data_IF_012081675727
#
_entry.id   IF_012081675727
#
_cell.length_a   1.000
_cell.length_b   1.000
_cell.length_c   1.000
_cell.angle_alpha   90.00
_cell.angle_beta   90.00
_cell.angle_gamma   90.00
#
_symmetry.space_group_name_H-M   'P 1'
#
loop_
_entity.id
_entity.type
_entity.pdbx_description
1 polymer ?
#
# COMPACT_ATOMS: atom_id res chain seq x y z
N UNK A 1 21.70 18.20 -28.08
CA UNK A 1 22.13 17.06 -26.05
C UNK A 1 21.29 16.99 -25.10
N UNK A 2 20.51 18.46 -25.13
CA UNK A 2 19.49 18.34 -24.00
C UNK A 2 18.19 17.96 -24.26
N UNK A 3 17.72 18.29 -25.53
CA UNK A 3 16.25 17.78 -26.03
C UNK A 3 16.41 16.44 -26.12
N UNK A 4 17.53 15.36 -26.35
CA UNK A 4 17.58 14.05 -26.84
C UNK A 4 18.02 13.59 -25.06
N UNK A 5 17.87 14.50 -24.20
CA UNK A 5 17.76 14.03 -22.70
C UNK A 5 16.91 14.31 -22.04
N UNK A 6 15.93 15.18 -22.53
CA UNK A 6 14.42 15.18 -22.05
C UNK A 6 13.66 13.78 -22.74
N UNK A 7 13.72 14.22 -24.16
CA UNK A 7 13.19 12.82 -24.46
C UNK A 7 13.53 11.16 -24.17
N UNK A 8 14.64 11.19 -23.83
CA UNK A 8 14.88 9.92 -22.95
C UNK A 8 14.42 9.76 -21.09
N UNK A 9 14.08 10.66 -20.90
CA UNK A 9 13.63 10.58 -19.65
C UNK A 9 11.85 10.46 -19.43
N UNK A 10 11.32 11.52 -20.53
CA UNK A 10 9.67 11.08 -21.08
C UNK A 10 9.76 9.96 -21.47
N UNK A 11 10.39 9.17 -22.12
CA UNK A 11 10.31 7.86 -22.68
C UNK A 11 10.36 6.67 -21.04
N UNK A 12 11.07 7.22 -20.13
CA UNK A 12 11.44 6.20 -19.00
C UNK A 12 10.13 6.83 -18.64
N UNK A 13 9.62 7.42 -18.07
CA UNK A 13 8.40 7.85 -17.57
C UNK A 13 7.30 7.15 -17.94
N UNK A 14 7.00 7.12 -19.11
CA UNK A 14 6.20 6.54 -20.36
C UNK A 14 5.89 5.01 -19.59
N UNK A 15 7.31 4.16 -19.05
CA UNK A 15 7.14 3.16 -18.81
C UNK A 15 6.54 2.86 -16.96
N UNK A 16 6.04 4.13 -16.76
CA UNK A 16 5.51 3.85 -15.36
C UNK A 16 3.94 3.69 -15.39
N UNK A 17 3.22 3.86 -17.14
CA UNK A 17 1.42 3.73 -17.62
C UNK A 17 1.41 3.05 -18.68
N UNK A 18 2.40 1.63 -18.10
CA UNK A 18 2.11 0.05 -18.71
C UNK A 18 1.19 -0.85 -17.89
N UNK A 19 1.19 -1.58 -18.56
CA UNK A 19 -0.19 -2.88 -17.46
C UNK A 19 0.06 -3.13 -16.10
N UNK A 20 1.61 -2.84 -15.89
CA UNK A 20 2.44 -3.31 -14.59
C UNK A 20 3.02 -2.09 -13.76
N UNK A 21 2.71 -0.32 -14.25
CA UNK A 21 3.01 0.74 -14.13
C UNK A 21 4.25 0.34 -13.94
N UNK A 22 5.43 0.17 -14.17
CA UNK A 22 6.50 0.07 -14.95
C UNK A 22 7.46 -0.49 -13.72
N UNK A 23 6.18 -2.50 -13.13
CA UNK A 23 7.35 -3.18 -12.47
C UNK A 23 6.88 -4.42 -13.02
N UNK A 24 7.78 -5.57 -12.60
CA UNK A 24 7.71 -6.63 -13.61
C UNK A 24 6.41 -7.40 -13.30
N UNK A 25 5.88 -7.02 -11.92
CA UNK A 25 4.48 -7.57 -12.12
C UNK A 25 3.95 -7.19 -10.92
N UNK A 26 2.12 -7.29 -10.60
CA UNK A 26 1.66 -6.67 -9.69
C UNK A 26 0.79 -7.96 -8.86
N UNK A 27 1.29 -8.31 -7.85
CA UNK A 27 1.18 -8.82 -7.08
C UNK A 27 -0.38 -9.17 -6.03
N UNK A 28 -1.78 -9.59 -5.90
CA UNK A 28 -2.62 -9.54 -4.94
C UNK A 28 -2.06 -10.40 -3.77
N UNK A 29 -2.73 -9.72 -2.62
CA UNK A 29 -2.71 -10.23 -1.36
C UNK A 29 -4.19 -10.60 -1.01
N UNK A 30 -5.05 -12.06 -1.32
CA UNK A 30 -6.23 -12.39 -1.10
C UNK A 30 -6.50 -13.83 -0.40
N UNK A 31 -7.48 -13.31 0.39
CA UNK A 31 -7.85 -14.83 0.94
C UNK A 31 -8.55 -15.86 -0.33
N UNK A 32 -9.08 -15.43 -1.30
CA UNK A 32 -9.22 -16.07 -2.38
C UNK A 32 -10.95 -15.55 -2.91
N UNK A 33 -11.54 -16.08 -3.73
CA UNK A 33 -12.95 -15.39 -4.14
C UNK A 33 -13.52 -15.00 -3.55
N UNK A 34 -14.02 -13.71 -3.40
CA UNK A 34 -14.83 -12.69 -2.84
C UNK A 34 -14.85 -11.51 -3.39
N UNK A 35 -15.80 -10.84 -2.98
CA UNK A 35 -16.37 -9.12 -3.69
C UNK A 35 -14.88 -8.52 -3.97
N UNK A 36 -14.24 -8.34 -2.73
CA UNK A 36 -12.49 -7.50 -3.17
C UNK A 36 -11.88 -8.05 -4.20
N UNK A 37 -11.73 -9.81 -4.16
CA UNK A 37 -10.82 -9.94 -5.44
C UNK A 37 -11.50 -9.36 -6.61
N UNK A 38 -12.73 -9.99 -6.80
CA UNK A 38 -13.77 -9.99 -7.78
C UNK A 38 -13.66 -8.18 -8.62
N UNK A 39 -13.83 -7.04 -8.05
CA UNK A 39 -14.19 -5.71 -7.57
C UNK A 39 -12.87 -5.42 -8.35
N UNK A 40 -11.42 -6.18 -7.43
CA UNK A 40 -10.15 -6.05 -8.30
C UNK A 40 -10.02 -5.89 -9.36
N UNK A 41 -10.24 -6.97 -9.85
CA UNK A 41 -10.15 -7.20 -11.09
C UNK A 41 -10.93 -6.84 -12.60
N UNK A 42 -12.30 -6.18 -12.07
CA UNK A 42 -12.69 -5.58 -12.74
C UNK A 42 -12.52 -4.32 -13.05
N UNK A 43 -11.74 -3.63 -11.98
CA UNK A 43 -11.09 -1.99 -11.62
C UNK A 43 -9.59 -2.17 -12.52
N UNK A 44 -8.97 -3.57 -12.39
CA UNK A 44 -8.09 -3.65 -13.07
C UNK A 44 -7.97 -3.93 -14.64
N UNK A 45 -8.83 -4.57 -15.27
CA UNK A 45 -9.05 -4.49 -16.35
C UNK A 45 -9.81 -2.84 -16.73
N UNK A 46 -10.97 -2.43 -16.16
CA UNK A 46 -11.33 -1.34 -16.39
C UNK A 46 -10.39 0.01 -16.60
N UNK A 47 -9.15 -0.01 -16.09
CA UNK A 47 -8.06 0.65 -15.73
C UNK A 47 -7.13 -0.15 -17.24
N UNK A 48 -7.02 -1.16 -17.52
CA UNK A 48 -6.03 -1.85 -18.60
C UNK A 48 -4.45 -2.21 -17.40
N UNK A 49 -4.64 -2.64 -15.91
CA UNK A 49 -3.63 -3.38 -15.37
C UNK A 49 -3.57 -4.40 -15.34
N UNK A 50 -2.58 -5.24 -15.44
CA UNK A 50 -2.43 -6.54 -15.09
C UNK A 50 -2.20 -7.18 -13.61
N UNK A 51 -2.80 -7.95 -12.76
CA UNK A 51 -2.85 -8.41 -12.00
C UNK A 51 -2.76 -9.53 -11.72
N UNK A 52 -1.89 -10.58 -10.82
CA UNK A 52 -1.64 -12.03 -10.32
C UNK A 52 -2.30 -11.96 -8.63
N UNK A 53 -3.03 -13.18 -8.87
CA UNK A 53 -3.58 -13.34 -7.26
C UNK A 53 -2.79 -14.86 -6.74
N UNK A 54 -1.72 -15.05 -5.98
CA UNK A 54 -1.13 -16.24 -5.74
C UNK A 54 -1.89 -17.03 -4.75
N UNK A 55 -2.40 -18.01 -5.14
CA UNK A 55 -3.15 -19.24 -3.90
C UNK A 55 -2.38 -18.85 -2.89
N UNK A 56 -3.31 -18.57 -1.75
CA UNK A 56 -2.68 -18.79 -0.42
C UNK A 56 -2.75 -20.27 -0.31
N UNK A 57 -1.62 -20.60 1.17
CA UNK A 57 -1.84 -21.86 1.49
C UNK A 57 -3.03 -21.83 2.45
N UNK A 58 -3.40 -22.88 2.96
CA UNK A 58 -4.22 -23.05 3.65
C UNK A 58 -4.03 -23.31 5.36
N UNK A 59 -3.37 -21.80 5.79
CA UNK A 59 -2.59 -21.77 6.88
C UNK A 59 -3.55 -22.56 8.16
N UNK A 60 -2.83 -23.71 8.61
CA UNK A 60 -3.86 -24.34 10.11
C UNK A 60 -3.59 -23.52 11.29
N UNK A 61 -4.56 -23.78 12.34
CA UNK A 61 -3.93 -22.75 13.23
C UNK A 61 -2.67 -23.04 14.28
N UNK A 62 -2.18 -23.98 14.39
CA UNK A 62 -1.67 -24.69 14.82
C UNK A 62 -0.08 -23.71 14.06
N UNK A 63 -0.10 -23.88 12.75
CA UNK A 63 1.03 -22.65 11.70
C UNK A 63 0.88 -21.43 12.51
N UNK A 64 -0.53 -20.97 12.07
CA UNK A 64 -0.97 -19.29 12.81
C UNK A 64 -0.04 -19.22 14.21
N UNK A 65 -0.68 -20.17 15.32
CA UNK A 65 0.43 -20.03 16.59
C UNK A 65 1.68 -19.91 16.31
N UNK A 66 2.28 -20.66 16.04
CA UNK A 66 3.80 -20.85 16.20
C UNK A 66 4.82 -19.36 15.21
N UNK A 67 3.83 -19.07 14.32
CA UNK A 67 4.06 -17.88 13.58
C UNK A 67 4.06 -16.73 14.35
N UNK A 68 2.98 -16.90 15.89
CA UNK A 68 2.60 -15.66 16.51
C UNK A 68 3.67 -15.71 17.55
N UNK A 69 5.05 -14.70 17.53
CA UNK A 69 6.17 -15.04 18.64
C UNK A 69 5.08 -14.72 20.25
N UNK A 70 5.25 -15.36 20.84
CA UNK A 70 5.12 -14.74 22.37
C UNK A 70 5.97 -13.81 23.28
N UNK A 71 5.67 -12.47 23.84
CA UNK A 71 6.22 -11.61 24.45
C UNK A 71 6.39 -11.86 26.14
N UNK A 72 6.92 -11.38 26.40
CA UNK A 72 6.75 -11.44 28.05
C UNK A 72 6.00 -9.92 28.74
N UNK A 73 5.29 -9.96 29.21
CA UNK A 73 4.57 -8.84 29.86
C UNK A 73 5.66 -8.04 31.07
N UNK A 74 5.35 -6.47 30.79
CA UNK A 74 6.55 -5.35 31.63
C UNK A 74 5.27 -5.59 32.94
N UNK A 75 6.16 -6.25 34.01
CA UNK A 75 5.44 -6.44 35.06
C UNK A 75 5.26 -5.22 36.01
N UNK A 76 4.32 -4.65 36.53
CA UNK A 76 4.39 -3.75 37.04
C UNK A 76 3.76 -4.00 38.55
N UNK A 77 3.72 -5.11 38.95
CA UNK A 77 4.13 -6.24 40.19
C UNK A 77 4.74 -7.13 39.89
N UNK A 78 5.06 -7.87 41.07
CA UNK A 78 6.16 -9.19 40.94
C UNK A 78 4.86 -10.19 41.29
N UNK A 79 3.85 -10.43 40.18
CA UNK A 79 2.65 -11.25 39.80
C UNK A 79 2.79 -11.89 38.89
N UNK A 80 3.52 -13.28 38.31
CA UNK A 80 3.79 -13.62 37.49
C UNK A 80 4.01 -13.08 36.02
N UNK A 81 4.60 -12.87 34.93
CA UNK A 81 4.91 -12.99 33.35
C UNK A 81 4.28 -13.63 33.01
N UNK A 82 3.12 -13.43 32.34
CA UNK A 82 2.33 -13.99 31.67
C UNK A 82 2.81 -13.71 30.18
N UNK A 83 3.53 -14.60 29.49
CA UNK A 83 3.31 -14.80 28.42
C UNK A 83 2.38 -14.87 27.28
N UNK A 84 2.05 -13.43 27.00
CA UNK A 84 0.99 -13.18 25.83
C UNK A 84 1.60 -13.00 24.44
N UNK A 85 0.55 -13.54 22.99
CA UNK A 85 0.77 -13.48 22.19
C UNK A 85 1.34 -11.65 21.65
N UNK A 86 2.22 -11.34 20.57
CA UNK A 86 2.28 -10.30 20.25
C UNK A 86 1.70 -9.13 19.61
N UNK A 87 1.05 -10.18 18.69
CA UNK A 87 -0.22 -10.55 17.46
C UNK A 87 -1.45 -11.27 17.73
N UNK A 88 -2.64 -11.15 17.40
CA UNK A 88 -3.73 -11.77 17.11
C UNK A 88 -3.76 -12.32 16.01
N UNK A 89 -4.85 -13.57 15.97
CA UNK A 89 -4.67 -14.65 14.94
C UNK A 89 -4.74 -14.24 13.72
N UNK A 90 -5.94 -13.03 13.13
CA UNK A 90 -5.86 -12.22 12.01
C UNK A 90 -5.06 -11.66 11.35
N UNK A 91 -3.95 -10.71 12.47
CA UNK A 91 -3.19 -10.29 11.96
C UNK A 91 -2.17 -10.95 11.74
N UNK A 92 -1.70 -12.34 12.27
CA UNK A 92 -0.99 -13.27 11.49
C UNK A 92 -1.33 -13.78 10.45
N UNK A 93 -2.49 -13.98 9.88
CA UNK A 93 -2.70 -14.40 8.66
C UNK A 93 -2.50 -13.26 7.65
N UNK A 94 -2.94 -12.09 7.89
CA UNK A 94 -2.57 -10.97 7.06
C UNK A 94 -0.68 -11.29 7.17
N UNK A 95 0.00 -11.01 7.92
CA UNK A 95 1.16 -11.30 7.89
C UNK A 95 1.87 -12.86 6.60
N UNK A 96 1.36 -13.67 7.23
CA UNK A 96 1.78 -15.10 5.98
C UNK A 96 1.08 -14.48 5.14
N UNK A 97 0.26 -14.24 4.63
CA UNK A 97 -0.68 -13.71 3.07
C UNK A 97 0.61 -12.33 2.51
N UNK A 98 1.48 -12.02 3.11
CA UNK A 98 2.12 -11.17 2.80
C UNK A 98 3.47 -12.01 2.33
N UNK A 99 3.82 -12.65 3.16
CA UNK A 99 4.83 -13.50 3.55
C UNK A 99 4.96 -14.62 2.17
N UNK A 100 3.37 -15.04 1.94
CA UNK A 100 3.69 -15.84 0.98
C UNK A 100 3.43 -14.72 -0.90
N UNK A 101 2.99 -13.86 -0.88
CA UNK A 101 3.45 -12.69 -2.05
C UNK A 101 4.98 -12.32 -2.21
N UNK A 102 5.54 -12.18 -0.89
CA UNK A 102 7.40 -12.10 -1.01
C UNK A 102 7.45 -13.29 -1.76
N UNK A 103 7.57 -14.36 -1.03
CA UNK A 103 8.00 -15.69 -1.21
C UNK A 103 7.63 -16.04 -3.22
N UNK A 104 6.44 -15.68 -3.98
CA UNK A 104 6.07 -15.81 -4.89
C UNK A 104 7.19 -14.68 -5.98
N UNK A 105 7.45 -13.46 -5.34
CA UNK A 105 8.20 -12.55 -5.96
C UNK A 105 9.82 -13.38 -6.11
N UNK A 106 10.21 -13.68 -4.89
CA UNK A 106 11.78 -15.02 -5.09
C UNK A 106 11.52 -15.79 -5.74
N UNK A 107 10.85 -16.47 -6.08
CA UNK A 107 10.48 -17.93 -6.36
C UNK A 107 10.50 -17.61 -8.08
N UNK A 108 9.46 -16.43 -8.64
CA UNK A 108 9.53 -15.90 -10.03
C UNK A 108 10.84 -15.22 -10.40
N UNK A 109 11.51 -14.73 -9.72
CA UNK A 109 12.66 -13.77 -10.17
C UNK A 109 12.62 -12.85 -10.30
N UNK A 110 10.85 -12.13 -10.20
CA UNK A 110 10.88 -10.52 -10.34
C UNK A 110 11.55 -9.93 -10.13
N UNK A 111 12.38 -8.73 -10.95
CA UNK A 111 13.66 -8.14 -10.16
C UNK A 111 12.49 -6.86 -9.30
N UNK A 112 11.19 -7.00 -9.64
CA UNK A 112 10.24 -5.82 -8.90
C UNK A 112 9.29 -6.41 -9.49
N UNK A 113 8.47 -6.00 -7.67
CA UNK A 113 6.75 -6.25 -7.62
C UNK A 113 6.03 -5.35 -7.00
N UNK A 114 5.08 -4.81 -7.68
CA UNK A 114 3.91 -4.45 -6.64
C UNK A 114 2.89 -5.22 -6.07
N UNK A 115 3.08 -5.33 -4.48
CA UNK A 115 2.13 -6.52 -4.16
C UNK A 115 1.07 -5.00 -3.51
N UNK A 116 -0.28 -5.58 -3.59
CA UNK A 116 -1.08 -4.94 -2.85
C UNK A 116 -2.44 -5.85 -1.92
N UNK A 117 -3.41 -5.62 -1.20
CA UNK A 117 -4.22 -6.10 -0.67
C UNK A 117 -5.43 -6.10 -1.37
N UNK A 118 -6.21 -6.99 -1.64
CA UNK A 118 -7.55 -7.26 -2.41
C UNK A 118 -8.54 -6.59 -1.73
N UNK A 119 -8.73 -5.97 -1.27
CA UNK A 119 -9.69 -4.17 -0.95
C UNK A 119 -9.17 -3.35 -0.95
N UNK A 120 -7.76 -3.29 -1.69
CA UNK A 120 -7.11 -2.02 -2.43
C UNK A 120 -7.89 -1.22 -3.55
N UNK A 121 -8.42 0.22 -3.79
CA UNK A 121 -8.53 0.63 -4.96
C UNK A 121 -8.03 2.00 -5.49
N UNK A 122 -7.56 2.41 -6.70
CA UNK A 122 -7.02 3.33 -6.80
C UNK A 122 -7.97 4.58 -8.27
N UNK A 123 -7.14 5.61 -8.45
CA UNK A 123 -7.95 6.43 -9.12
C UNK A 123 -7.91 5.85 -10.65
N UNK A 124 -9.06 6.42 -11.21
CA UNK A 124 -8.71 5.78 -12.91
C UNK A 124 -8.10 6.69 -13.71
N UNK A 125 -7.16 7.50 -12.82
CA UNK A 125 -5.98 8.01 -13.71
C UNK A 125 -4.48 7.75 -13.27
N UNK A 126 -4.53 6.78 -12.47
CA UNK A 126 -3.38 5.93 -12.03
C UNK A 126 -1.99 5.84 -12.78
N UNK A 127 -2.08 5.47 -14.18
CA UNK A 127 -1.05 5.35 -14.89
C UNK A 127 -0.39 7.36 -15.12
N UNK A 128 -1.66 7.91 -15.54
CA UNK A 128 -0.80 9.20 -14.94
C UNK A 128 -0.10 9.61 -13.88
N UNK A 129 -0.70 9.15 -12.90
CA UNK A 129 0.20 9.82 -11.33
C UNK A 129 1.35 8.49 -11.54
N UNK A 130 1.54 7.79 -11.72
CA UNK A 130 2.79 6.72 -11.79
C UNK A 130 3.40 7.10 -12.92
N UNK A 131 3.29 8.20 -13.54
CA UNK A 131 4.07 8.82 -14.06
C UNK A 131 4.59 9.92 -14.33
N UNK A 132 3.80 10.37 -13.77
CA UNK A 132 4.10 11.79 -12.34
C UNK A 132 4.89 11.89 -11.46
N UNK A 133 4.64 10.57 -10.63
CA UNK A 133 5.82 10.37 -9.53
C UNK A 133 7.23 9.11 -9.98
N UNK A 134 6.86 8.91 -10.85
CA UNK A 134 8.29 7.98 -11.18
C UNK A 134 9.70 8.52 -11.45
N UNK A 135 9.21 9.78 -12.12
CA UNK A 135 10.57 10.91 -11.85
C UNK A 135 11.35 11.72 -10.43
N UNK A 136 10.19 11.55 -9.52
CA UNK A 136 9.97 12.10 -8.25
C UNK A 136 11.20 10.97 -7.64
N UNK A 137 10.56 9.84 -7.88
CA UNK A 137 11.27 8.59 -6.92
C UNK A 137 12.94 8.61 -7.40
N UNK A 138 13.09 8.78 -8.79
CA UNK A 138 14.72 8.80 -8.89
C UNK A 138 15.26 9.52 -8.98
N UNK A 139 14.80 10.90 -8.99
CA UNK A 139 15.42 12.13 -7.98
C UNK A 139 15.78 11.91 -6.34
N UNK A 140 14.66 11.98 -6.00
CA UNK A 140 15.08 11.44 -4.55
C UNK A 140 15.96 10.68 -4.22
N UNK A 141 15.76 9.30 -4.72
CA UNK A 141 17.07 8.50 -4.56
C UNK A 141 18.02 8.83 -5.18
N UNK A 142 18.39 9.76 -6.06
CA UNK A 142 19.91 9.79 -6.70
C UNK A 142 19.74 8.73 -7.36
N UNK A 143 18.99 8.09 -8.14
CA UNK A 143 19.24 6.99 -8.59
C UNK A 143 20.01 6.96 -9.87
N UNK A 144 20.14 5.61 -10.35
CA UNK A 144 21.68 5.96 -11.56
C UNK A 144 21.28 6.32 -13.24
N UNK A 145 21.86 6.77 -13.34
CA UNK A 145 21.26 7.43 -14.91
C UNK A 145 20.86 6.39 -16.08
N UNK A 146 21.82 5.24 -15.91
CA UNK A 146 21.84 3.88 -16.48
C UNK A 146 20.35 3.14 -16.38
N UNK A 147 19.91 3.13 -15.35
CA UNK A 147 18.59 2.73 -14.64
C UNK A 147 17.29 2.70 -15.85
N UNK A 148 16.97 1.71 -15.92
CA UNK A 148 16.01 1.07 -17.42
C UNK A 148 14.63 1.08 -16.69
N UNK A 149 14.71 0.81 -15.28
CA UNK A 149 13.32 1.80 -14.31
C UNK A 149 12.78 2.82 -14.07
N UNK A 150 11.50 2.82 -14.32
CA UNK A 150 11.03 4.36 -14.24
C UNK A 150 10.87 4.85 -12.72
N UNK A 151 11.72 4.07 -11.67
CA UNK A 151 11.21 4.54 -10.51
C UNK A 151 13.36 4.15 -10.24
N UNK A 152 13.70 4.10 -10.92
CA UNK A 152 15.59 3.96 -10.74
C UNK A 152 15.28 2.10 -10.07
N UNK A 153 16.70 2.70 -9.72
CA UNK A 153 17.02 0.96 -8.80
C UNK A 153 17.42 1.54 -7.50
N UNK A 154 17.74 2.74 -6.81
CA UNK A 154 17.81 3.08 -5.63
C UNK A 154 17.15 3.14 -4.33
N UNK A 155 16.12 2.72 -4.02
CA UNK A 155 15.12 2.19 -3.34
C UNK A 155 14.95 0.77 -3.09
N UNK A 156 14.47 0.40 -2.06
CA UNK A 156 14.49 -1.10 -1.42
C UNK A 156 12.77 -1.32 -1.57
N UNK A 157 12.15 -0.65 -0.81
CA UNK A 157 10.65 -0.47 -0.78
C UNK A 157 9.67 1.03 -0.98
N UNK A 158 8.73 0.87 -2.12
CA UNK A 158 8.00 1.91 -2.13
C UNK A 158 6.64 1.81 -1.83
N UNK A 159 6.13 2.64 -0.28
CA UNK A 159 4.95 2.69 0.10
C UNK A 159 3.79 3.77 -0.93
N UNK A 160 3.02 3.13 -1.67
CA UNK A 160 2.02 3.34 -2.68
C UNK A 160 1.12 3.72 -2.06
N UNK A 161 0.73 2.73 -1.33
CA UNK A 161 -0.65 2.49 -0.58
C UNK A 161 -1.06 2.45 0.83
N UNK A 162 -1.47 3.20 1.93
CA UNK A 162 -1.05 3.64 2.82
C UNK A 162 -2.26 4.26 3.61
N UNK A 163 -2.70 4.45 5.30
CA UNK A 163 -3.55 4.88 5.93
C UNK A 163 -3.01 6.28 6.36
N UNK A 164 -1.61 6.93 6.04
CA UNK A 164 -0.63 7.80 6.19
C UNK A 164 0.70 7.54 6.77
N UNK A 165 1.63 8.67 5.93
CA UNK A 165 2.69 8.71 6.81
C UNK A 165 3.14 10.78 6.57
N UNK A 166 3.64 10.99 8.02
CA UNK A 166 4.15 11.76 8.25
C UNK A 166 5.01 12.49 6.81
N UNK A 167 5.09 13.98 6.84
CA UNK A 167 6.23 14.50 5.67
C UNK A 167 6.66 15.15 7.30
N UNK A 168 8.26 15.04 6.56
CA UNK A 168 8.86 16.10 6.99
C UNK A 168 9.32 17.52 6.10
N UNK A 169 8.97 18.40 6.03
CA UNK A 169 8.71 19.52 5.27
C UNK A 169 10.10 20.41 6.03
N UNK A 170 10.46 20.49 6.55
CA UNK A 170 12.19 20.85 7.33
C UNK A 170 13.48 20.10 7.09
N UNK A 171 12.66 19.07 6.95
CA UNK A 171 14.43 18.44 6.18
C UNK A 171 15.01 18.27 4.80
N UNK A 172 13.81 18.79 3.90
CA UNK A 172 14.08 19.55 2.83
C UNK A 172 14.05 17.77 1.60
N UNK A 173 14.40 16.97 2.33
CA UNK A 173 14.57 15.34 1.74
C UNK A 173 13.35 14.72 0.99
N UNK A 174 12.09 16.18 0.10
CA UNK A 174 11.19 15.45 -0.29
C UNK A 174 11.44 15.99 -1.77
N UNK A 175 10.28 14.98 -3.54
CA UNK A 175 10.27 16.01 -4.22
C UNK A 175 8.53 16.63 -4.08
N UNK A 176 8.27 17.43 -4.72
CA UNK A 176 6.68 17.60 -4.63
C UNK A 176 6.11 18.19 -6.21
N UNK A 177 5.19 18.41 -7.13
CA UNK A 177 4.99 18.85 -8.05
C UNK A 177 2.94 19.16 -7.52
N UNK A 178 2.69 19.75 -8.32
CA UNK A 178 0.96 19.62 -8.31
C UNK A 178 0.67 18.28 -9.58
N UNK A 179 -0.65 18.27 -8.76
CA UNK A 179 -1.48 16.50 -9.29
C UNK A 179 -2.67 16.82 -9.61
N UNK A 180 -3.19 17.09 -10.60
CA UNK A 180 -4.74 17.48 -10.63
C UNK A 180 -5.34 16.25 -10.59
N UNK A 181 -5.00 14.90 -10.37
CA UNK A 181 -5.78 13.97 -10.31
C UNK A 181 -6.08 13.72 -8.97
N UNK A 182 -5.51 14.18 -7.66
CA UNK A 182 -5.92 14.36 -6.59
C UNK A 182 -7.32 15.08 -6.30
N UNK A 183 -8.09 14.83 -5.25
CA UNK A 183 -9.15 15.24 -4.45
C UNK A 183 -9.01 16.52 -4.55
N UNK A 184 -10.03 17.37 -4.50
CA UNK A 184 -9.71 18.95 -4.21
C UNK A 184 -10.05 19.48 -3.26
N UNK A 185 -10.54 18.22 -2.49
CA UNK A 185 -10.83 18.58 -0.63
C UNK A 185 -9.56 18.53 -0.12
N UNK A 186 -9.17 19.66 0.43
CA UNK A 186 -7.54 19.56 1.74
C UNK A 186 -8.13 18.73 2.73
N UNK A 187 -8.58 17.73 2.96
CA UNK A 187 -8.90 17.22 4.16
C UNK A 187 -8.32 15.67 3.97
N UNK A 188 -7.24 15.39 4.19
CA UNK A 188 -6.88 14.15 4.41
C UNK A 188 -6.68 13.49 5.22
N UNK A 189 -7.43 11.66 4.89
CA UNK A 189 -7.98 10.87 5.69
C UNK A 189 -7.02 10.06 5.72
N UNK A 190 -6.96 9.75 7.44
CA UNK A 190 -5.91 8.87 7.84
C UNK A 190 -6.41 7.58 8.55
N UNK A 191 -6.11 6.49 9.10
CA UNK A 191 -6.21 5.49 9.69
C UNK A 191 -7.88 6.21 10.98
N UNK A 192 -8.07 5.10 10.99
CA UNK A 192 -9.54 5.01 12.11
C UNK A 192 -10.23 6.27 12.11
N UNK A 193 -10.59 6.97 10.76
CA UNK A 193 -11.23 8.50 10.96
C UNK A 193 -10.38 9.27 11.38
N UNK A 194 -9.00 9.58 11.69
CA UNK A 194 -8.39 10.65 11.69
C UNK A 194 -8.06 11.68 10.00
N UNK A 195 -8.47 12.59 10.35
CA UNK A 195 -8.38 13.68 9.13
C UNK A 195 -7.11 15.02 9.47
N UNK A 196 -6.34 15.53 8.97
CA UNK A 196 -5.43 16.64 8.77
C UNK A 196 -6.17 17.37 7.87
N UNK A 197 -5.48 18.80 7.77
CA UNK A 197 -4.90 19.25 6.67
C UNK A 197 -4.29 18.52 5.93
N UNK A 198 -4.22 18.68 4.36
CA UNK A 198 -3.12 18.71 3.22
C UNK A 198 -3.08 19.54 2.44
N UNK A 199 -2.07 20.30 1.82
CA UNK A 199 -2.40 20.99 0.62
C UNK A 199 -2.68 20.48 -0.52
N UNK A 200 -3.58 21.30 -1.55
CA UNK A 200 -4.92 20.71 -1.96
C UNK A 200 -3.87 20.50 -3.97
N UNK A 201 -4.34 19.29 -4.37
CA UNK A 201 -3.58 19.05 -5.51
C UNK A 201 -2.22 19.11 -5.30
N UNK A 202 -1.60 18.58 -3.81
CA UNK A 202 0.40 18.61 -4.16
C UNK A 202 0.02 16.93 -3.92
N UNK A 203 1.27 16.59 -4.88
CA UNK A 203 2.00 15.39 -4.83
C UNK A 203 3.04 15.53 -4.27
N UNK A 204 3.51 14.38 -3.18
CA UNK A 204 5.23 14.60 -2.74
C UNK A 204 5.61 13.22 -2.34
N UNK A 205 6.72 13.05 -2.64
CA UNK A 205 7.62 12.05 -2.62
C UNK A 205 8.57 12.18 -1.94
N UNK A 206 8.37 11.35 -0.58
CA UNK A 206 9.96 11.55 0.93
C UNK A 206 10.24 10.24 0.86
N UNK A 207 11.24 9.95 1.86
CA UNK A 207 11.52 8.93 2.57
C UNK A 207 10.52 9.06 3.93
N UNK A 208 10.25 7.55 3.80
CA UNK A 208 9.48 6.83 4.53
C UNK A 208 9.73 7.30 6.05
N UNK A 209 8.36 7.71 7.04
CA UNK A 209 8.93 8.46 8.37
C UNK A 209 8.32 7.66 9.34
N UNK A 210 6.88 6.81 8.99
CA UNK A 210 6.11 6.11 9.82
C UNK A 210 4.83 5.60 9.23
N UNK A 211 4.97 5.23 7.93
CA UNK A 211 4.12 4.77 7.53
C UNK A 211 2.94 3.89 8.19
N UNK A 212 1.75 3.78 7.51
CA UNK A 212 0.54 2.89 8.35
C UNK A 212 -0.35 2.35 7.21
N UNK A 213 -0.47 0.81 7.80
CA UNK A 213 -1.31 -0.23 6.48
C UNK A 213 -0.50 -0.36 5.35
N UNK A 214 -0.49 -1.11 4.86
CA UNK A 214 0.12 -2.10 3.53
C UNK A 214 -0.96 -2.00 2.16
N UNK A 215 -1.43 -1.17 1.87
CA UNK A 215 -2.90 -1.25 0.64
C UNK A 215 -2.56 -1.38 -0.47
N UNK A 216 -0.81 -0.82 -0.25
CA UNK A 216 -0.19 -0.85 -1.76
C UNK A 216 1.29 -0.87 -1.35
N UNK A 217 2.40 -1.70 -1.77
CA UNK A 217 3.86 -1.33 -1.63
C UNK A 217 4.49 -1.98 -2.42
N UNK A 218 5.33 -1.36 -3.42
CA UNK A 218 6.67 -2.34 -4.05
C UNK A 218 7.60 -2.35 -3.90
N UNK A 219 8.39 -3.92 -3.77
CA UNK A 219 10.00 -4.13 -3.33
C UNK A 219 10.60 -4.31 -4.68
N UNK A 220 11.97 -4.44 -4.57
CA UNK A 220 12.34 -5.09 -5.45
C UNK A 220 13.20 -6.53 -4.64
N UNK A 221 13.95 -7.40 -5.87
CA UNK A 221 14.09 -9.04 -5.30
C UNK A 221 14.64 -8.30 -3.90
N UNK A 222 15.96 -8.09 -3.98
CA UNK A 222 16.99 -7.99 -2.94
C UNK A 222 15.83 -7.88 -1.71
N UNK A 223 15.37 -6.43 -1.65
CA UNK A 223 14.10 -6.14 -0.59
C UNK A 223 13.82 -7.29 -0.26
N UNK A 224 12.65 -7.86 -1.09
CA UNK A 224 11.59 -9.29 -0.84
C UNK A 224 12.30 -10.49 -0.59
N UNK A 225 13.95 -10.99 -0.79
CA UNK A 225 14.59 -11.63 0.24
C UNK A 225 14.92 -11.27 1.31
N UNK A 226 15.24 -9.79 1.96
CA UNK A 226 15.66 -9.45 2.74
C UNK A 226 14.37 -9.44 3.68
N UNK A 227 13.46 -9.16 3.51
CA UNK A 227 12.08 -8.99 4.19
C UNK A 227 11.03 -10.07 5.13
N UNK A 228 11.44 -11.46 3.68
CA UNK A 228 11.56 -12.82 4.41
C UNK A 228 12.40 -13.18 4.86
N UNK A 229 13.61 -13.15 5.06
CA UNK A 229 15.05 -13.81 5.65
C UNK A 229 14.57 -13.01 7.16
N UNK A 230 14.22 -11.71 7.11
CA UNK A 230 13.90 -11.03 8.70
C UNK A 230 13.23 -11.67 9.39
N UNK A 231 11.91 -11.69 7.94
CA UNK A 231 10.41 -12.76 8.64
C UNK A 231 10.22 -13.86 9.44
N UNK A 232 11.79 -14.61 9.14
CA UNK A 232 12.10 -15.95 9.82
C UNK A 232 11.85 -16.45 11.11
N UNK A 233 10.99 -17.17 11.75
CA UNK A 233 11.30 -17.16 13.39
C UNK A 233 9.78 -16.68 14.02
N UNK A 234 8.74 -16.27 13.51
CA UNK A 234 7.65 -15.74 13.99
C UNK A 234 7.92 -13.72 14.18
N UNK A 235 6.80 -13.38 14.88
CA UNK A 235 6.32 -12.08 14.93
C UNK A 235 5.22 -11.81 15.93
N UNK A 236 5.79 -10.66 16.54
CA UNK A 236 5.24 -10.26 17.54
C UNK A 236 4.44 -8.93 17.45
N UNK A 237 4.70 -8.23 16.20
CA UNK A 237 4.00 -7.31 15.86
C UNK A 237 3.43 -6.96 14.58
N UNK A 238 2.55 -6.31 14.28
CA UNK A 238 1.97 -6.54 12.84
C UNK A 238 2.61 -6.37 11.54
N UNK A 239 2.49 -6.75 10.74
CA UNK A 239 3.12 -6.45 9.25
C UNK A 239 4.15 -5.40 8.54
N UNK A 240 3.22 -3.90 9.14
CA UNK A 240 3.42 -2.50 9.35
C UNK A 240 4.10 -1.88 9.76
N UNK A 241 4.35 -2.52 11.25
CA UNK A 241 5.29 -1.79 12.31
C UNK A 241 7.11 -2.38 11.93
N UNK A 242 6.43 -3.78 11.61
CA UNK A 242 7.98 -4.46 11.32
C UNK A 242 8.71 -4.04 10.08
N UNK A 243 7.58 -3.41 8.75
CA UNK A 243 8.15 -3.14 7.85
C UNK A 243 8.96 -1.13 8.52
N UNK A 244 8.07 -1.00 8.88
CA UNK A 244 8.21 0.79 9.59
C UNK A 244 9.75 0.42 10.51
N UNK A 245 9.83 -0.54 11.01
CA UNK A 245 11.11 -0.44 11.81
C UNK A 245 12.40 -0.97 11.24
N UNK A 246 12.27 -1.34 9.96
CA UNK A 246 13.10 -1.77 8.80
C UNK A 246 13.62 -0.68 7.80
N UNK A 247 12.68 0.22 7.95
CA UNK A 247 12.70 1.51 7.35
C UNK A 247 13.52 2.53 8.02
N UNK A 248 12.78 2.89 9.42
CA UNK A 248 13.68 4.03 10.41
C UNK A 248 14.88 3.44 10.82
N UNK A 249 15.48 2.01 10.86
CA UNK A 249 16.67 1.41 10.86
C UNK A 249 17.85 1.49 9.91
N UNK A 250 17.84 1.88 8.57
CA UNK A 250 17.85 1.45 7.30
C UNK A 250 18.14 0.69 6.92
N UNK A 251 17.72 -0.31 7.18
CA UNK A 251 17.44 -2.36 6.71
C UNK A 251 16.93 -1.97 5.24
N UNK A 252 16.10 -1.36 5.16
CA UNK A 252 15.72 -1.04 3.70
C UNK A 252 15.52 0.77 3.54
N UNK A 253 15.83 0.97 2.39
CA UNK A 253 15.45 2.47 1.80
C UNK A 253 13.98 2.21 1.16
N UNK A 254 13.11 3.23 2.26
CA UNK A 254 11.79 3.46 1.89
C UNK A 254 11.43 4.85 1.41
N UNK A 255 10.56 4.71 0.49
CA UNK A 255 10.19 6.13 -0.23
C UNK A 255 8.62 5.47 -0.14
N UNK A 256 8.18 6.85 0.28
CA UNK A 256 6.63 7.02 0.10
C UNK A 256 6.51 7.87 -0.68
N UNK A 257 4.44 8.10 -0.84
CA UNK A 257 4.32 8.93 -1.93
C UNK A 257 2.83 9.37 -1.23
N UNK A 258 2.96 10.66 -0.88
CA UNK A 258 1.71 11.12 0.05
C UNK A 258 1.01 12.54 -1.58
N UNK A 259 -0.27 12.11 -0.77
CA UNK A 259 -1.18 11.72 -0.87
C UNK A 259 -1.04 10.45 -1.26
N UNK A 260 -1.34 9.07 -0.77
CA UNK A 260 -1.83 7.82 -1.51
C UNK A 260 -2.33 7.89 -3.15
N UNK A 261 -1.37 6.59 -3.96
CA UNK A 261 -1.62 6.19 -4.83
C UNK A 261 -2.92 4.89 -4.91
N UNK A 262 -2.97 4.09 -4.10
CA UNK A 262 -3.64 3.50 -3.48
C UNK A 262 -4.05 3.33 -2.28
N UNK A 263 -5.67 3.51 -2.23
CA UNK A 263 -6.23 2.85 -0.65
C UNK A 263 -7.24 1.85 -0.25
N UNK A 264 -7.40 1.67 1.09
CA UNK A 264 -8.45 0.95 1.29
C UNK A 264 -9.96 1.50 0.63
N UNK A 265 -10.78 0.28 -0.28
CA UNK A 265 -12.24 0.38 -0.19
C UNK A 265 -12.72 -0.16 0.34
N UNK A 266 -13.86 0.54 0.65
CA UNK A 266 -15.03 0.07 1.64
C UNK A 266 -15.87 -0.01 0.42
N UNK A 267 -17.17 -1.33 0.74
CA UNK A 267 -18.09 -1.57 0.19
C UNK A 267 -19.36 -1.87 0.96
N UNK A 268 -20.54 -0.74 0.48
CA UNK A 268 -21.45 -0.53 1.47
C UNK A 268 -22.47 -2.05 1.95
N UNK A 269 -22.12 -2.47 3.36
CA UNK A 269 -22.99 -4.09 3.76
C UNK A 269 -22.13 -4.72 3.89
N UNK A 270 -20.98 -4.73 3.23
CA UNK A 270 -19.87 -5.44 3.50
C UNK A 270 -18.80 -5.74 4.63
N UNK A 271 -18.03 -6.63 5.14
CA UNK A 271 -17.33 -6.57 6.33
C UNK A 271 -16.27 -5.40 6.18
N UNK A 272 -16.09 -4.61 6.50
CA UNK A 272 -15.09 -3.70 6.48
C UNK A 272 -13.24 -4.10 6.72
N UNK A 273 -13.34 -4.90 8.03
CA UNK A 273 -11.57 -5.48 7.96
C UNK A 273 -12.08 -7.25 8.29
N UNK A 274 -11.60 -8.35 7.36
CA UNK A 274 -11.24 -9.11 7.75
C UNK A 274 -10.50 -9.32 9.19
N UNK A 275 -9.51 -9.03 9.48
CA UNK A 275 -8.89 -9.08 10.58
C UNK A 275 -9.22 -8.46 11.58
N UNK A 276 -10.60 -7.53 11.60
CA UNK A 276 -11.55 -7.23 12.88
C UNK A 276 -12.09 -8.38 13.35
N UNK A 277 -12.76 -8.84 12.04
CA UNK A 277 -13.73 -10.33 12.58
C UNK A 277 -13.39 -11.46 12.80
N UNK A 278 -11.67 -11.56 12.88
CA UNK A 278 -11.56 -12.63 13.88
C UNK A 278 -10.46 -11.92 15.16
N UNK A 279 -10.13 -10.55 14.89
CA UNK A 279 -9.91 -10.72 16.42
C UNK A 279 -11.05 -9.79 17.35
N UNK A 280 -12.42 -10.45 17.05
CA UNK A 280 -13.71 -9.53 17.65
C UNK A 280 -13.97 -8.52 18.04
N UNK A 281 -13.01 -7.41 17.24
CA UNK A 281 -13.16 -6.26 16.96
C UNK A 281 -14.50 -5.39 16.38
N UNK A 282 -15.42 -5.27 17.00
CA UNK A 282 -16.87 -5.46 16.43
C UNK A 282 -16.99 -3.69 15.77
N UNK A 283 -16.71 -2.77 16.03
CA UNK A 283 -16.59 -1.30 15.42
C UNK A 283 -15.55 -1.16 14.06
N UNK A 284 -14.69 -2.05 14.30
CA UNK A 284 -13.85 -2.02 12.94
C UNK A 284 -14.15 -3.15 12.24
N UNK A 285 -15.27 -4.17 11.84
CA UNK A 285 -15.24 -4.75 11.25
C UNK A 285 -17.03 -4.36 10.80
N UNK A 286 -17.29 -3.40 11.60
CA UNK A 286 -18.86 -2.50 11.08
C UNK A 286 -18.85 -2.79 9.59
N UNK A 287 -19.58 -3.07 8.88
CA UNK A 287 -19.88 -2.73 7.25
C UNK A 287 -20.22 -1.29 7.43
N UNK A 288 -19.30 -0.81 6.22
CA UNK A 288 -20.36 1.00 5.58
C UNK A 288 -21.38 1.12 4.92
N UNK A 289 -21.72 2.07 5.66
CA UNK A 289 -23.24 2.61 5.38
C UNK A 289 -23.37 2.48 3.66
N UNK A 290 -22.62 3.14 3.18
CA UNK A 290 -22.05 3.46 1.59
C UNK A 290 -20.34 3.19 1.28
N UNK A 291 -20.87 2.52 -0.20
CA UNK A 291 -19.47 2.17 -0.93
C UNK A 291 -18.56 3.38 -1.26
N UNK A 292 -17.52 3.98 -0.95
CA UNK A 292 -16.13 4.64 -0.75
C UNK A 292 -14.68 4.21 -0.30
N UNK A 293 -14.25 5.33 -1.67
CA UNK A 293 -12.72 5.03 -1.49
C UNK A 293 -11.87 6.45 -1.41
N UNK A 294 -11.55 6.81 0.30
CA UNK A 294 -10.90 8.00 0.87
C UNK A 294 -9.81 8.40 -0.46
N UNK A 295 -9.66 9.59 -0.29
CA UNK A 295 -8.41 10.21 -0.79
C UNK A 295 -8.20 9.74 -2.21
N UNK A 296 -9.11 9.08 -3.13
CA UNK A 296 -9.16 8.82 -4.41
C UNK A 296 -10.07 9.11 -5.07
N UNK A 297 -9.73 10.26 -5.83
CA UNK A 297 -11.15 11.08 -6.55
C UNK A 297 -11.55 10.79 -7.50
N UNK A 298 -11.65 9.49 -8.56
CA UNK A 298 -12.19 8.80 -9.06
C UNK A 298 -12.02 7.53 -8.68
N UNK A 299 -12.91 6.91 -7.75
CA UNK A 299 -12.40 5.50 -7.83
C UNK A 299 -12.51 4.27 -9.07
N UNK A 300 -11.59 3.66 -9.17
CA UNK A 300 -11.88 2.76 -10.52
C UNK A 300 -12.41 1.47 -10.35
N UNK A 301 -12.62 1.25 -9.05
CA UNK A 301 -13.76 -0.01 -8.39
C UNK A 301 -15.85 0.76 -8.85
N UNK A 302 -15.93 1.92 -8.47
CA UNK A 302 -16.87 2.58 -8.67
C UNK A 302 -17.19 2.76 -9.90
N UNK A 303 -16.16 3.56 -10.43
CA UNK A 303 -16.30 4.02 -12.11
C UNK A 303 -16.48 2.82 -13.19
N UNK A 304 -15.74 1.55 -12.71
CA UNK A 304 -16.14 -0.03 -13.53
C UNK A 304 -17.33 -0.54 -13.54
N UNK A 305 -18.38 0.27 -12.92
CA UNK A 305 -19.62 -0.42 -12.35
C UNK A 305 -20.75 0.74 -12.63
N UNK A 306 -19.95 1.80 -13.13
CA UNK A 306 -20.97 2.93 -13.39
C UNK A 306 -21.13 3.42 -15.29
N UNK A 307 -22.40 3.87 -15.10
CA UNK A 307 -22.23 4.99 -16.77
C UNK A 307 -21.72 6.27 -17.01
N UNK A 308 -21.97 6.71 -15.60
CA UNK A 308 -21.06 7.90 -15.79
C UNK A 308 -20.38 8.67 -14.55
N UNK A 309 -18.87 9.30 -14.86
CA UNK A 309 -18.00 9.20 -13.62
C UNK A 309 -18.98 9.85 -13.00
N UNK A 310 -18.36 9.07 -11.20
CA UNK A 310 -18.43 9.25 -10.18
C UNK A 310 -17.34 9.19 -9.44
N UNK A 311 -17.16 10.04 -8.38
CA UNK A 311 -16.33 10.35 -7.83
C UNK A 311 -15.64 8.76 -6.61
N UNK A 312 -16.65 8.29 -5.47
CA UNK A 312 -16.98 7.87 -4.77
C UNK A 312 -16.00 8.14 -3.51
N UNK A 313 -15.91 8.80 -3.09
CA UNK A 313 -14.67 9.54 -2.34
C UNK A 313 -14.96 9.41 -1.02
N UNK A 314 -15.88 9.61 -0.51
CA UNK A 314 -16.73 9.85 0.72
C UNK A 314 -18.22 9.59 1.04
N UNK A 315 -17.65 8.85 2.67
CA UNK A 315 -18.84 8.37 3.36
C UNK A 315 -19.94 9.08 3.82
N UNK A 316 -19.68 10.63 3.58
CA UNK A 316 -20.61 11.36 3.96
C UNK A 316 -20.78 12.24 2.80
N UNK A 317 -22.08 12.35 1.85
CA UNK A 317 -22.00 12.82 0.52
C UNK A 317 -21.46 14.37 0.78
N UNK A 318 -20.78 14.65 -0.45
CA UNK A 318 -20.94 16.07 -0.85
C UNK A 318 -21.60 17.24 -0.37
N UNK A 319 -22.39 17.34 0.46
CA UNK A 319 -23.08 18.50 1.10
C UNK A 319 -23.04 18.86 2.39
N UNK A 320 -22.01 17.73 3.34
CA UNK A 320 -22.01 18.04 4.85
C UNK A 320 -21.09 18.92 5.47
N UNK A 321 -20.30 19.73 4.39
CA UNK A 321 -19.04 20.98 4.86
C UNK A 321 -19.48 22.56 3.96
N UNK A 322 -20.96 22.52 3.82
CA UNK A 322 -21.00 24.23 4.18
C UNK A 322 -21.52 24.36 5.17
#
# INVERSE_FOLDING_TARGET
MQLSRFRREEIKAHRASNATLGFEQMVVVTTGPSWRLSGLYTAATFTGLNLTAPKQPDWTEEEVNIFRRKKKTPSASSARREEVYGIGPGQARCWLGHLNALRNVIENGWATALIMEDDADWDIKIKDQMKLVAPMIKELTNATRSSNSPYGDSWDLLWLGHAGDPIDFKDGRFKATMDQTLPESTIYRHVYGGRSYFPPQLRVVHYSIAPLCTFAYAVTRAAALKMYALSRGGKDRIITMNMRKWCTQGTLRCVTVNPELFHHHKKAGEVASQIAMVEGWDDRAAPPEITYTANIRYSARCNSNSTALVTCQSEWGDDRWR
#
